data_IF_629067859447
#
_entry.id   IF_629067859447
#
_cell.length_a   1.000
_cell.length_b   1.000
_cell.length_c   1.000
_cell.angle_alpha   90.00
_cell.angle_beta   90.00
_cell.angle_gamma   90.00
#
_symmetry.space_group_name_H-M   'P 1'
#
loop_
_entity.id
_entity.type
_entity.pdbx_description
1 polymer ?
#
# COMPACT_ATOMS: atom_id res chain seq x y z
N UNK A 1 15.72 7.36 0.15
CA UNK A 1 16.44 8.45 1.34
C UNK A 1 15.40 9.39 1.31
N UNK A 2 14.88 10.17 0.05
CA UNK A 2 13.68 11.20 0.22
C UNK A 2 12.94 10.86 0.81
N UNK A 3 12.01 9.69 0.29
CA UNK A 3 11.00 8.89 1.43
C UNK A 3 11.04 8.75 2.16
N UNK A 4 11.95 8.24 3.26
CA UNK A 4 12.22 8.17 4.29
C UNK A 4 12.15 9.92 5.21
N UNK A 5 12.95 10.76 4.82
CA UNK A 5 12.89 11.93 5.18
C UNK A 5 11.58 12.28 4.95
N UNK A 6 11.01 12.61 3.75
CA UNK A 6 9.69 12.95 3.56
C UNK A 6 8.83 12.22 4.92
N UNK A 7 8.80 10.99 5.25
CA UNK A 7 8.03 10.38 6.38
C UNK A 7 8.65 10.97 7.93
N UNK A 8 9.97 10.69 8.18
CA UNK A 8 10.11 11.63 9.10
C UNK A 8 9.93 13.18 9.45
N UNK A 9 9.62 13.81 8.50
CA UNK A 9 9.16 15.31 8.89
C UNK A 9 8.00 15.16 9.06
N UNK A 10 7.04 14.42 7.97
CA UNK A 10 5.76 13.88 8.41
C UNK A 10 5.05 13.77 9.71
N UNK A 11 6.06 13.03 10.28
CA UNK A 11 5.73 12.20 12.06
C UNK A 11 6.47 13.77 12.56
N UNK A 12 7.47 14.40 12.96
CA UNK A 12 8.08 15.28 13.33
C UNK A 12 6.63 16.68 13.08
N UNK A 13 6.18 16.94 12.19
CA UNK A 13 5.21 17.61 11.83
C UNK A 13 3.79 17.70 12.43
N UNK A 14 3.51 16.52 12.22
CA UNK A 14 2.33 15.62 13.47
C UNK A 14 2.93 15.96 14.84
N UNK A 15 3.46 15.41 15.20
CA UNK A 15 4.06 15.83 16.60
C UNK A 15 3.74 17.19 16.91
N UNK A 16 4.50 18.12 16.63
CA UNK A 16 4.77 19.53 16.95
C UNK A 16 3.14 20.02 16.87
N UNK A 17 3.07 19.84 15.80
CA UNK A 17 0.97 20.03 15.44
C UNK A 17 -0.26 19.54 16.87
N UNK A 18 0.44 18.62 17.85
CA UNK A 18 -0.08 18.14 18.74
C UNK A 18 -1.43 16.67 17.86
N UNK A 19 -1.38 16.68 16.53
CA UNK A 19 -2.53 15.81 15.72
C UNK A 19 -1.32 14.18 15.75
N UNK A 20 -0.26 13.98 16.49
CA UNK A 20 -0.19 12.71 16.23
C UNK A 20 -0.67 12.18 17.84
N UNK A 21 -1.30 10.81 17.38
CA UNK A 21 -1.92 9.74 18.12
C UNK A 21 -1.54 8.37 17.92
N UNK A 22 -1.51 7.57 18.34
CA UNK A 22 -0.35 5.97 18.21
C UNK A 22 -2.20 5.26 17.51
N UNK A 23 -3.05 5.31 17.89
CA UNK A 23 -4.59 4.87 16.95
C UNK A 23 -4.49 5.29 15.45
N UNK A 24 -3.66 6.33 15.21
CA UNK A 24 -3.92 6.42 14.02
C UNK A 24 -2.13 6.71 13.13
N UNK A 25 -1.39 6.89 14.15
CA UNK A 25 -0.07 7.90 13.43
C UNK A 25 0.85 6.72 13.64
N UNK A 26 1.21 5.60 14.03
CA UNK A 26 2.11 4.64 13.97
C UNK A 26 2.47 4.12 12.31
N UNK A 27 3.08 5.09 11.68
CA UNK A 27 3.32 5.39 10.65
C UNK A 27 2.00 5.47 9.39
N UNK A 28 1.27 5.87 9.11
CA UNK A 28 0.19 5.96 7.76
C UNK A 28 0.70 4.35 6.85
N UNK A 29 0.17 3.58 7.29
CA UNK A 29 1.05 2.08 7.29
C UNK A 29 0.93 1.29 5.83
N UNK A 30 0.69 2.48 4.86
CA UNK A 30 0.08 2.04 3.74
C UNK A 30 1.89 2.41 2.39
N UNK A 31 2.18 3.79 2.81
CA UNK A 31 2.95 4.32 2.11
C UNK A 31 4.22 3.89 2.93
N UNK A 32 4.43 4.16 4.07
CA UNK A 32 5.60 3.64 5.23
C UNK A 32 5.81 2.29 5.14
N UNK A 33 5.10 1.69 4.49
CA UNK A 33 5.50 -0.10 4.59
C UNK A 33 6.16 -0.13 3.40
N UNK A 34 5.51 0.54 2.55
CA UNK A 34 6.53 0.31 1.17
C UNK A 34 7.87 1.11 1.10
N UNK A 35 8.54 2.09 2.04
CA UNK A 35 9.38 2.44 1.82
C UNK A 35 10.26 1.40 2.47
N UNK A 36 10.06 0.26 3.66
CA UNK A 36 10.58 -0.51 4.21
C UNK A 36 10.57 -1.67 3.24
N UNK A 37 9.93 -2.32 2.37
CA UNK A 37 9.86 -2.93 1.60
C UNK A 37 11.24 -2.32 0.63
N UNK A 38 11.01 -1.13 -0.18
CA UNK A 38 11.73 -1.13 -1.18
C UNK A 38 13.37 -0.77 -0.77
N UNK A 39 13.63 -0.59 0.43
CA UNK A 39 14.88 -0.84 1.42
C UNK A 39 15.04 -2.10 1.41
N UNK A 40 14.60 -3.29 2.00
CA UNK A 40 14.69 -4.62 2.15
C UNK A 40 14.52 -5.75 1.06
N UNK A 41 14.56 -5.16 -0.24
CA UNK A 41 14.55 -6.21 -1.47
C UNK A 41 15.78 -5.97 -1.70
N UNK A 42 16.83 -4.93 -1.47
CA UNK A 42 18.34 -4.60 -1.71
C UNK A 42 19.54 -5.76 -0.48
N UNK A 43 18.69 -5.72 0.36
CA UNK A 43 19.29 -6.95 1.40
C UNK A 43 18.93 -8.11 1.58
N UNK A 44 18.03 -8.52 0.61
CA UNK A 44 17.16 -10.00 0.95
C UNK A 44 18.49 -10.70 0.03
N UNK A 45 19.19 -11.71 0.48
CA UNK A 45 19.91 -12.52 -0.81
C UNK A 45 18.98 -13.63 -1.17
N UNK A 46 17.71 -14.25 -0.69
CA UNK A 46 17.39 -15.26 -0.73
C UNK A 46 16.62 -14.83 -2.38
N UNK A 47 16.20 -15.32 -3.52
CA UNK A 47 15.81 -15.01 -4.77
C UNK A 47 14.58 -14.98 -4.37
N UNK A 48 13.82 -15.92 -3.97
CA UNK A 48 12.49 -16.40 -3.31
C UNK A 48 12.06 -15.25 -2.82
N UNK A 49 12.67 -14.70 -1.58
CA UNK A 49 12.00 -13.43 -0.91
C UNK A 49 12.13 -12.46 -1.58
N UNK A 50 13.37 -11.94 -2.47
CA UNK A 50 13.55 -10.78 -3.06
C UNK A 50 11.99 -10.98 -4.49
N UNK A 51 11.98 -12.08 -5.08
CA UNK A 51 10.80 -12.36 -6.02
C UNK A 51 9.41 -11.64 -4.87
N UNK A 52 9.36 -12.49 -4.03
CA UNK A 52 8.08 -11.93 -3.05
C UNK A 52 7.94 -10.29 -3.19
N UNK A 53 9.20 -9.65 -2.68
CA UNK A 53 8.96 -8.54 -2.71
C UNK A 53 9.08 -7.90 -3.37
N UNK A 54 9.57 -8.37 -4.77
CA UNK A 54 8.75 -7.48 -6.31
C UNK A 54 7.51 -7.32 -6.96
N UNK A 55 6.72 -8.66 -5.85
CA UNK A 55 5.60 -9.01 -5.86
C UNK A 55 4.94 -8.08 -5.14
N UNK A 56 5.15 -8.12 -4.27
CA UNK A 56 4.62 -6.72 -2.97
C UNK A 56 4.89 -5.45 -3.54
N UNK A 57 6.17 -5.16 -4.00
CA UNK A 57 6.12 -3.90 -4.46
C UNK A 57 5.48 -3.52 -6.11
N UNK A 58 5.10 -4.28 -6.55
CA UNK A 58 4.63 -4.66 -7.87
C UNK A 58 2.76 -3.99 -7.27
N UNK A 59 2.01 -5.15 -6.72
CA UNK A 59 0.87 -5.11 -6.64
C UNK A 59 0.67 -3.83 -5.33
N UNK A 60 1.34 -3.87 -4.31
CA UNK A 60 0.68 -2.58 -3.61
C UNK A 60 1.31 -1.32 -3.69
N UNK A 61 2.96 -1.46 -4.60
CA UNK A 61 3.34 0.07 -4.58
C UNK A 61 3.03 0.39 -5.47
N UNK A 62 2.67 0.07 -6.86
CA UNK A 62 2.03 0.42 -8.07
C UNK A 62 0.21 0.77 -7.72
N UNK A 63 0.53 -0.41 -7.31
CA UNK A 63 -1.55 -0.36 -7.35
C UNK A 63 -2.07 0.66 -6.52
N UNK A 64 -1.57 0.53 -5.47
CA UNK A 64 -2.39 1.36 -3.92
C UNK A 64 -1.65 2.89 -4.58
N UNK A 65 -0.29 3.32 -4.81
CA UNK A 65 -0.15 4.50 -5.22
C UNK A 65 -0.56 4.99 -6.17
N UNK A 66 -1.23 4.38 -7.12
CA UNK A 66 -1.86 4.70 -8.07
C UNK A 66 -3.29 5.20 -7.84
N UNK A 67 -3.68 4.01 -6.79
CA UNK A 67 -5.09 3.93 -5.94
C UNK A 67 -5.21 5.37 -5.19
N UNK A 68 -4.08 5.64 -4.51
CA UNK A 68 -3.85 6.84 -3.56
C UNK A 68 -4.03 8.33 -4.13
N UNK A 69 -3.16 8.42 -5.32
CA UNK A 69 -3.02 9.47 -6.43
C UNK A 69 -4.29 10.13 -7.29
N UNK A 70 -5.46 8.77 -7.41
CA UNK A 70 -6.40 8.97 -8.10
C UNK A 70 -7.39 9.38 -7.28
N UNK A 71 -7.71 8.50 -5.54
CA UNK A 71 -8.27 9.28 -4.82
C UNK A 71 -7.82 9.34 -3.34
N UNK A 72 -6.97 10.68 -3.55
CA UNK A 72 -6.29 10.97 -2.33
C UNK A 72 -7.32 11.48 -0.77
N UNK A 73 -6.55 10.46 -0.06
CA UNK A 73 -6.82 11.09 1.56
C UNK A 73 -6.18 12.23 2.15
N UNK A 74 -6.38 13.42 1.62
CA UNK A 74 -5.86 14.68 2.10
C UNK A 74 -7.02 15.35 3.15
N UNK A 75 -8.00 14.80 2.26
CA UNK A 75 -9.10 15.34 3.16
C UNK A 75 -9.37 16.92 3.17
N UNK A 76 -9.93 17.80 4.32
CA UNK A 76 -9.62 19.30 4.01
C UNK A 76 -8.56 19.77 3.77
N UNK A 77 -7.26 19.31 3.97
CA UNK A 77 -6.16 19.82 3.57
C UNK A 77 -5.87 19.74 2.62
N UNK A 78 -5.93 20.41 2.08
CA UNK A 78 -5.95 20.40 0.16
C UNK A 78 -4.65 21.22 -0.53
N UNK A 79 -4.34 21.88 -1.61
CA UNK A 79 -3.47 22.60 -1.59
C UNK A 79 -3.60 24.00 -0.86
N UNK A 80 -2.81 24.67 -0.80
CA UNK A 80 -1.73 24.70 -0.04
C UNK A 80 -0.98 23.84 1.13
N UNK A 81 -1.18 22.96 1.93
CA UNK A 81 -1.33 22.89 2.75
C UNK A 81 0.16 21.25 2.83
N UNK A 82 0.68 21.87 3.82
CA UNK A 82 2.04 20.31 3.64
C UNK A 82 1.77 19.04 3.99
N UNK A 83 0.58 18.63 4.17
CA UNK A 83 0.12 17.19 3.88
C UNK A 83 -0.21 16.71 2.33
N UNK A 84 -0.88 18.03 1.51
CA UNK A 84 -0.84 17.59 0.41
C UNK A 84 0.35 17.55 -0.66
N UNK A 85 1.64 18.43 -0.08
CA UNK A 85 2.86 17.87 -0.74
C UNK A 85 3.42 17.12 -0.21
N UNK A 86 3.86 16.49 0.73
CA UNK A 86 3.84 15.56 1.74
C UNK A 86 3.25 13.85 1.19
N UNK A 87 2.13 14.08 0.51
CA UNK A 87 1.08 12.95 0.12
C UNK A 87 1.39 12.79 -1.02
N UNK A 88 1.39 13.64 -2.20
CA UNK A 88 1.68 13.53 -3.31
C UNK A 88 3.62 12.87 -3.58
N UNK A 89 4.44 13.76 -3.30
CA UNK A 89 5.32 13.53 -3.18
C UNK A 89 6.15 12.06 -2.71
N UNK A 90 5.43 11.35 -1.84
CA UNK A 90 5.94 10.25 -1.21
C UNK A 90 4.83 9.20 -2.45
N UNK A 91 3.87 9.44 -2.24
CA UNK A 91 3.45 8.13 -3.52
C UNK A 91 3.50 7.99 -5.07
N UNK A 92 4.02 10.19 -5.54
CA UNK A 92 4.96 9.83 -6.81
C UNK A 92 6.10 9.17 -6.53
N UNK A 93 6.95 8.94 -5.74
CA UNK A 93 8.20 8.72 -5.42
C UNK A 93 8.37 7.09 -5.52
N UNK A 94 7.18 6.31 -4.62
CA UNK A 94 6.94 4.55 -4.73
C UNK A 94 6.28 4.49 -6.07
N UNK A 95 5.69 4.78 -6.87
CA UNK A 95 5.27 4.77 -8.23
C UNK A 95 6.61 5.22 -9.07
N UNK A 96 7.73 5.70 -9.09
CA UNK A 96 8.79 5.63 -9.60
C UNK A 96 9.78 4.59 -9.37
N UNK A 97 9.66 4.38 -8.23
CA UNK A 97 10.88 3.15 -7.54
C UNK A 97 10.23 1.94 -7.88
N UNK A 98 8.82 1.72 -7.64
CA UNK A 98 8.02 0.81 -8.19
C UNK A 98 8.37 0.39 -9.97
N UNK A 99 8.10 1.22 -10.66
CA UNK A 99 7.89 1.09 -12.26
C UNK A 99 9.70 1.24 -12.69
N UNK A 100 10.73 1.77 -12.12
CA UNK A 100 12.07 1.49 -11.86
C UNK A 100 12.92 -0.09 -11.79
N UNK A 101 11.50 -0.28 -10.48
CA UNK A 101 12.62 -2.04 -10.50
C UNK A 101 11.71 -2.59 -11.65
N UNK A 102 10.66 -2.50 -12.01
CA UNK A 102 9.76 -3.80 -12.86
C UNK A 102 10.59 -3.12 -14.83
N UNK A 103 10.69 -2.14 -14.44
CA UNK A 103 11.42 -1.76 -15.91
C UNK A 103 13.11 -2.24 -16.27
N UNK A 104 13.94 -1.96 -15.14
CA UNK A 104 15.08 -2.32 -14.87
C UNK A 104 15.90 -3.89 -14.58
N UNK A 105 14.86 -4.58 -13.88
CA UNK A 105 14.99 -6.17 -13.72
C UNK A 105 14.03 -7.17 -14.54
N UNK A 106 13.36 -6.28 -15.64
CA UNK A 106 12.47 -7.28 -16.64
C UNK A 106 11.42 -8.16 -15.56
N UNK A 107 10.98 -7.79 -14.43
CA UNK A 107 10.16 -8.06 -13.51
C UNK A 107 8.82 -8.64 -14.16
N UNK A 108 7.82 -9.61 -14.20
CA UNK A 108 7.18 -10.05 -15.00
C UNK A 108 6.11 -11.09 -13.66
N UNK A 109 5.17 -10.44 -13.13
CA UNK A 109 4.33 -11.03 -12.16
C UNK A 109 3.45 -12.35 -12.47
N UNK A 110 3.57 -13.25 -11.58
CA UNK A 110 2.67 -14.19 -12.09
C UNK A 110 1.54 -14.53 -11.47
N UNK A 111 0.43 -15.07 -11.77
CA UNK A 111 -1.01 -15.19 -11.37
C UNK A 111 -0.58 -15.75 -10.26
N UNK A 112 -0.11 -16.49 -9.85
CA UNK A 112 0.71 -17.38 -8.64
C UNK A 112 1.19 -16.08 -7.48
N UNK A 113 1.63 -15.14 -8.10
CA UNK A 113 2.08 -14.15 -7.42
C UNK A 113 0.91 -13.02 -6.93
N UNK A 114 -0.07 -13.00 -7.69
CA UNK A 114 -1.15 -12.13 -7.48
C UNK A 114 -1.69 -13.01 -6.34
N UNK A 115 -2.06 -14.16 -6.42
CA UNK A 115 -3.09 -14.87 -5.47
C UNK A 115 -2.13 -14.67 -4.07
N UNK A 116 -0.50 -15.19 -4.06
CA UNK A 116 0.21 -14.81 -2.82
C UNK A 116 0.43 -13.64 -2.16
N UNK A 117 0.33 -12.76 -3.02
CA UNK A 117 -0.32 -11.11 -2.33
C UNK A 117 -1.35 -10.89 -1.76
N UNK A 118 -2.52 -11.42 -2.27
CA UNK A 118 -3.65 -11.25 -2.28
C UNK A 118 -3.94 -12.38 -0.71
N UNK A 119 -3.50 -12.92 -0.26
CA UNK A 119 -3.53 -13.92 0.89
C UNK A 119 -2.45 -13.52 1.97
N UNK A 120 -1.56 -12.67 1.91
CA UNK A 120 -0.80 -11.95 2.37
C UNK A 120 -1.16 -10.69 2.87
N UNK A 121 -2.24 -9.88 2.10
CA UNK A 121 -2.67 -8.96 2.29
C UNK A 121 -3.94 -9.30 3.34
N UNK A 122 -4.43 -10.24 2.91
CA UNK A 122 -5.81 -10.45 3.77
C UNK A 122 -5.21 -11.02 5.58
N UNK A 123 -4.07 -11.52 5.07
CA UNK A 123 -3.09 -11.90 7.04
C UNK A 123 -2.79 -10.89 7.41
N UNK A 124 -2.39 -10.35 6.57
CA UNK A 124 -1.88 -8.83 7.55
C UNK A 124 -3.37 -7.86 7.63
N UNK A 125 -4.27 -7.93 6.84
CA UNK A 125 -5.68 -6.95 6.97
C UNK A 125 -6.25 -7.47 8.55
N UNK A 126 -6.44 -9.02 8.40
CA UNK A 126 -6.73 -9.96 9.86
C UNK A 126 -5.95 -9.31 10.78
N UNK A 127 -4.42 -9.34 10.85
CA UNK A 127 -3.76 -8.78 12.08
C UNK A 127 -3.63 -7.64 12.44
N UNK A 128 -4.01 -6.47 11.60
CA UNK A 128 -4.11 -5.13 11.14
C UNK A 128 -5.86 -5.14 12.70
N UNK A 129 -6.77 -5.81 12.02
CA UNK A 129 -8.20 -5.60 12.68
C UNK A 129 -8.26 -5.90 14.00
N UNK A 130 -7.27 -7.07 14.35
CA UNK A 130 -7.05 -7.28 15.52
C UNK A 130 -6.05 -6.73 16.48
N UNK A 131 -5.13 -5.89 16.02
CA UNK A 131 -3.93 -5.07 16.65
C UNK A 131 -4.99 -3.73 17.02
N UNK A 132 -6.70 -3.55 15.98
CA UNK A 132 -7.13 -2.23 16.27
C UNK A 132 -7.84 -2.15 17.74
N UNK A 133 -8.39 -3.77 17.54
CA UNK A 133 -9.42 -4.02 18.19
C UNK A 133 -8.86 -4.16 20.21
N UNK A 134 -7.11 -4.76 19.89
CA UNK A 134 -6.37 -4.82 21.12
C UNK A 134 -6.05 -3.33 21.95
N UNK A 135 -6.32 -1.96 20.52
CA UNK A 135 -5.43 -1.23 21.52
C UNK A 135 -6.50 -0.14 21.94
N UNK A 136 -7.98 -0.43 21.72
CA UNK A 136 -9.18 -0.42 22.60
C UNK A 136 -9.06 -0.73 24.37
N UNK A 137 -8.08 -1.78 24.08
CA UNK A 137 -7.51 -2.15 25.73
C UNK A 137 -6.68 -1.68 26.41
N UNK A 138 -6.03 -0.68 25.67
CA UNK A 138 -5.15 -0.13 26.23
C UNK A 138 -5.13 1.05 26.59
N UNK A 139 -4.73 2.19 27.65
CA UNK A 139 -5.22 3.75 27.59
C UNK A 139 -4.45 4.49 26.01
N UNK A 140 -4.78 4.90 25.66
CA UNK A 140 -6.20 5.76 25.44
C UNK A 140 -7.33 5.08 25.63
N UNK A 141 -7.55 3.64 25.42
CA UNK A 141 -8.67 2.91 25.20
C UNK A 141 -9.38 3.50 23.65
N UNK A 142 -8.66 3.46 22.79
CA UNK A 142 -9.02 4.53 21.46
C UNK A 142 -9.32 3.29 20.42
N UNK A 143 -9.68 3.03 19.77
CA UNK A 143 -9.76 1.72 18.62
C UNK A 143 -8.90 2.92 17.61
N UNK A 144 -7.94 1.49 17.24
CA UNK A 144 -6.93 1.73 16.08
C UNK A 144 -7.84 1.96 14.96
N UNK A 145 -6.93 2.37 14.12
CA UNK A 145 -7.67 2.50 12.34
C UNK A 145 -6.50 1.94 11.44
N UNK A 146 -5.67 1.10 12.00
CA UNK A 146 -4.39 0.68 10.93
C UNK A 146 -5.15 0.08 9.91
N UNK A 147 -4.92 0.24 8.36
CA UNK A 147 -5.24 -0.12 7.31
C UNK A 147 -6.75 -0.05 6.57
N UNK A 148 -7.06 0.70 7.61
CA UNK A 148 -8.38 1.51 7.68
C UNK A 148 -10.13 0.10 7.76
N UNK A 149 -9.39 -0.77 9.08
CA UNK A 149 -10.11 -1.98 9.33
C UNK A 149 -11.19 -1.49 10.70
N UNK A 150 -10.68 -0.41 11.64
CA UNK A 150 -11.49 0.28 12.78
C UNK A 150 -12.81 0.70 12.24
N UNK A 151 -12.68 1.99 11.28
CA UNK A 151 -13.80 2.35 11.33
C UNK A 151 -13.53 3.46 9.47
N UNK A 152 -14.10 3.88 8.62
CA UNK A 152 -14.43 4.49 7.99
C UNK A 152 -13.47 6.14 7.58
N UNK A 153 -12.72 6.27 7.29
CA UNK A 153 -11.76 7.70 7.61
C UNK A 153 -13.06 9.10 7.44
N UNK A 154 -13.41 10.15 8.16
CA UNK A 154 -14.29 11.42 8.38
C UNK A 154 -14.20 12.00 6.58
N UNK A 155 -13.55 11.87 5.83
CA UNK A 155 -13.28 12.97 4.68
C UNK A 155 -14.26 12.76 3.74
N UNK A 156 -14.57 11.46 2.90
CA UNK A 156 -15.72 11.13 2.40
C UNK A 156 -15.03 10.66 1.40
N UNK A 157 -14.49 8.76 1.34
CA UNK A 157 -13.70 8.48 0.67
C UNK A 157 -14.35 7.20 0.35
N UNK A 158 -14.00 6.53 -0.80
CA UNK A 158 -14.66 5.29 -1.42
C UNK A 158 -14.96 4.11 -0.44
N UNK A 159 -14.40 4.17 1.14
CA UNK A 159 -14.53 3.55 2.25
C UNK A 159 -16.20 3.91 2.85
N UNK A 160 -16.48 5.30 2.18
CA UNK A 160 -17.72 5.52 2.90
C UNK A 160 -18.99 4.67 2.36
N UNK A 161 -18.73 4.46 1.04
CA UNK A 161 -19.67 3.88 0.09
C UNK A 161 -19.48 2.63 0.08
N UNK A 162 -18.47 1.73 0.44
CA UNK A 162 -18.52 0.45 1.28
C UNK A 162 -18.95 0.30 2.33
N UNK A 163 -18.70 1.32 3.41
CA UNK A 163 -19.55 0.97 4.59
C UNK A 163 -21.20 1.66 4.68
N UNK A 164 -21.46 1.93 3.72
CA UNK A 164 -22.90 2.07 3.50
C UNK A 164 -23.39 0.77 2.53
N UNK A 165 -22.67 0.36 1.82
CA UNK A 165 -23.22 -0.97 1.60
C UNK A 165 -23.12 -2.31 2.37
N UNK A 166 -22.09 -2.22 2.59
CA UNK A 166 -21.95 -3.80 3.68
C UNK A 166 -21.86 -3.66 4.64
N UNK A 167 -22.44 -2.66 5.61
CA UNK A 167 -22.13 -2.34 6.37
C UNK A 167 -21.02 -1.95 7.64
N UNK A 168 -21.03 -1.65 8.99
CA UNK A 168 -19.54 -0.95 9.61
C UNK A 168 -18.73 -1.99 9.47
N UNK A 169 -17.57 -1.88 10.08
CA UNK A 169 -16.14 -2.52 10.28
C UNK A 169 -16.99 -4.01 11.12
N UNK A 170 -16.21 -5.36 10.83
CA UNK A 170 -15.70 -5.53 9.34
C UNK A 170 -15.93 -5.31 8.36
N UNK A 171 -17.58 -5.51 8.26
CA UNK A 171 -17.89 -5.61 6.92
C UNK A 171 -17.75 -4.88 5.56
N UNK A 172 -17.70 -3.83 5.67
CA UNK A 172 -17.03 -2.99 4.25
C UNK A 172 -15.54 -3.54 4.14
N UNK A 173 -14.75 -3.96 4.76
CA UNK A 173 -13.54 -4.70 4.30
C UNK A 173 -13.38 -5.45 2.82
N UNK A 174 -14.32 -6.34 2.98
CA UNK A 174 -15.05 -7.20 1.91
C UNK A 174 -15.26 -5.88 0.37
N UNK A 175 -15.38 -4.62 0.66
CA UNK A 175 -15.48 -3.93 -0.21
C UNK A 175 -14.15 -3.38 -1.00
N UNK A 176 -13.16 -3.45 0.35
CA UNK A 176 -11.99 -3.10 -0.18
C UNK A 176 -11.05 -3.79 -0.82
N UNK A 177 -11.56 -5.44 -0.16
CA UNK A 177 -10.72 -6.82 -0.62
C UNK A 177 -11.37 -6.97 -2.19
N UNK A 178 -12.17 -6.70 -2.92
CA UNK A 178 -12.87 -6.79 -3.88
C UNK A 178 -12.34 -5.35 -5.10
N UNK A 179 -12.31 -4.22 -4.69
CA UNK A 179 -11.54 -3.44 -5.27
C UNK A 179 -9.92 -3.67 -5.33
N UNK A 180 -9.42 -4.06 -4.16
CA UNK A 180 -7.72 -4.43 -4.14
C UNK A 180 -7.97 -5.85 -5.14
N UNK A 181 -8.24 -6.51 -5.54
CA UNK A 181 -8.05 -7.91 -6.23
C UNK A 181 -8.86 -7.11 -7.52
N UNK A 182 -9.79 -6.14 -8.12
CA UNK A 182 -9.72 -5.21 -9.35
C UNK A 182 -8.98 -4.59 -9.67
N UNK A 183 -7.78 -4.05 -8.93
CA UNK A 183 -6.76 -3.52 -9.38
C UNK A 183 -5.39 -4.11 -9.72
N UNK A 184 -5.23 -5.28 -8.82
CA UNK A 184 -3.88 -6.36 -8.66
C UNK A 184 -4.88 -6.98 -10.22
N UNK A 185 -5.48 -6.93 -10.43
CA UNK A 185 -6.15 -7.89 -11.57
C UNK A 185 -5.56 -7.40 -12.87
N UNK A 186 -5.92 -5.60 -12.81
CA UNK A 186 -6.09 -4.58 -14.32
C UNK A 186 -4.53 -4.67 -14.05
N UNK A 187 -3.64 -4.34 -12.79
CA UNK A 187 -2.21 -4.35 -13.32
C UNK A 187 -1.63 -5.40 -13.61
N UNK A 188 -1.80 -6.86 -13.32
CA UNK A 188 -1.63 -8.12 -14.21
C UNK A 188 -1.87 -8.50 -15.33
N UNK A 189 -3.17 -8.05 -15.69
CA UNK A 189 -4.20 -8.46 -17.25
C UNK A 189 -3.13 -8.16 -18.25
N UNK A 190 -2.24 -7.03 -18.54
CA UNK A 190 -0.87 -6.89 -19.73
C UNK A 190 -0.26 -7.88 -19.66
N UNK A 191 0.62 -8.12 -18.34
CA UNK A 191 0.96 -9.73 -18.30
C UNK A 191 0.90 -10.94 -18.84
N UNK A 192 -0.52 -10.93 -18.84
CA UNK A 192 -1.30 -12.34 -19.07
C UNK A 192 -1.67 -12.50 -20.52
N UNK A 193 -1.73 -10.61 -21.31
CA UNK A 193 -1.88 -10.90 -23.00
C UNK A 193 -0.81 -10.88 -23.94
N UNK A 194 0.20 -10.10 -23.27
CA UNK A 194 1.33 -9.85 -23.73
C UNK A 194 2.35 -11.44 -24.03
N UNK A 195 2.57 -11.69 -25.09
CA UNK A 195 3.25 -12.81 -25.57
C UNK A 195 4.67 -12.89 -24.88
N UNK A 196 5.09 -14.42 -24.24
CA UNK A 196 6.50 -14.31 -23.88
C UNK A 196 7.22 -14.24 -25.47
N UNK A 197 8.45 -13.23 -24.80
CA UNK A 197 9.50 -13.26 -25.97
C UNK A 197 9.72 -14.24 -26.17
N UNK A 198 9.75 -15.23 -27.38
CA UNK A 198 10.45 -16.53 -27.47
C UNK A 198 11.69 -15.96 -27.17
N UNK A 199 12.43 -16.73 -26.50
CA UNK A 199 13.64 -16.75 -26.30
C UNK A 199 14.43 -17.07 -27.33
N UNK A 200 15.08 -16.41 -28.38
CA UNK A 200 15.98 -16.25 -29.58
C UNK A 200 17.04 -17.96 -28.97
N UNK A 201 17.04 -18.76 -29.53
CA UNK A 201 17.41 -19.83 -29.32
C UNK A 201 18.73 -19.16 -30.00
N UNK A 202 19.99 -19.00 -29.12
CA UNK A 202 21.21 -19.17 -29.56
C UNK A 202 22.01 -20.26 -30.09
N UNK A 203 22.05 -19.95 -31.57
CA UNK A 203 22.12 -20.80 -32.39
C UNK A 203 23.44 -20.86 -31.95
N UNK A 204 23.99 -22.24 -31.05
CA UNK A 204 25.21 -22.93 -31.48
C UNK A 204 25.62 -23.25 -32.37
N UNK A 205 27.04 -22.62 -32.79
CA UNK A 205 27.27 -22.65 -34.63
C UNK A 205 28.88 -22.51 -34.06
#
# INVERSE_FOLDING_TARGET
MVLFINESIYHIYWYVTGGWAVASGLLEQKCGLSILMFIAVFYIDSEKARKFMFDLIFFWGLGGALQAILAPDIGARGFPDFKYFSFFLSHGFIMIGATYIIAGRRYRPTFKSLLIVVLFTNVLVAFSYGFNLLLELVPPYERGNYFITGYPPPTGSIVDLFAKIFGPSPRYIIGLELMGIAVFLLLWAPFAIARRPKAAKEKAL
#
